data_IF_668750603964
#
_entry.id   IF_668750603964
#
_cell.length_a   1.000
_cell.length_b   1.000
_cell.length_c   1.000
_cell.angle_alpha   90.00
_cell.angle_beta   90.00
_cell.angle_gamma   90.00
#
_symmetry.space_group_name_H-M   'P 1'
#
loop_
_entity.id
_entity.type
_entity.pdbx_description
1 polymer ?
#
# COMPACT_ATOMS: atom_id res chain seq x y z
N UNK A 1 0.03 -10.17 -23.46
CA UNK A 1 0.61 -10.06 -22.09
C UNK A 1 -0.43 -9.93 -21.26
N UNK A 2 -0.38 -10.37 -20.01
CA UNK A 2 -1.65 -9.70 -19.05
C UNK A 2 -0.95 -8.65 -18.10
N UNK A 3 -2.10 -8.11 -17.76
CA UNK A 3 -1.38 -7.00 -16.70
C UNK A 3 -1.28 -7.72 -15.23
N UNK A 4 -0.63 -7.61 -14.33
CA UNK A 4 -1.06 -7.68 -13.21
C UNK A 4 -1.42 -7.01 -11.75
N UNK A 5 -2.45 -6.73 -11.24
CA UNK A 5 -3.25 -5.93 -10.66
C UNK A 5 -2.79 -6.03 -9.04
N UNK A 6 -1.10 -5.15 -8.68
CA UNK A 6 -1.20 -5.33 -6.92
C UNK A 6 -2.32 -4.31 -5.93
N UNK A 7 -2.66 -5.39 -5.25
CA UNK A 7 -2.98 -4.26 -3.78
C UNK A 7 -1.93 -3.99 -2.71
N UNK A 8 -2.17 -3.05 -2.83
CA UNK A 8 -1.12 -2.59 -1.45
C UNK A 8 -1.96 -1.98 -0.56
N UNK A 9 -2.00 -2.41 0.78
CA UNK A 9 -2.35 -1.84 2.46
C UNK A 9 -1.24 -1.16 3.02
N UNK A 10 -1.51 0.28 3.16
CA UNK A 10 -0.80 0.88 3.78
C UNK A 10 -1.55 1.15 5.19
N UNK A 11 -0.75 1.23 6.57
CA UNK A 11 -1.02 1.26 7.73
C UNK A 11 -0.98 3.26 7.85
N UNK A 12 -2.18 3.62 8.98
CA UNK A 12 -2.62 4.97 8.80
C UNK A 12 -1.63 5.50 10.00
N UNK A 13 -0.63 4.42 10.93
CA UNK A 13 -0.29 4.88 11.68
C UNK A 13 1.23 4.26 11.59
N UNK A 14 2.24 4.87 11.94
CA UNK A 14 3.63 4.17 12.48
C UNK A 14 3.18 3.36 13.65
N UNK A 15 4.27 2.37 14.01
CA UNK A 15 4.47 1.57 14.96
C UNK A 15 3.86 1.55 16.22
N UNK A 16 4.86 3.39 16.58
CA UNK A 16 4.21 4.07 17.79
C UNK A 16 3.09 4.61 17.87
N UNK A 17 2.72 4.34 17.04
CA UNK A 17 0.82 4.80 17.06
C UNK A 17 0.81 6.28 16.76
N UNK A 18 1.72 6.69 16.00
CA UNK A 18 1.52 8.59 15.52
C UNK A 18 1.09 7.95 14.10
N UNK A 19 -0.05 9.37 14.17
CA UNK A 19 -0.89 9.36 12.74
C UNK A 19 0.60 9.61 11.28
N UNK A 20 0.51 8.49 10.35
CA UNK A 20 0.81 9.02 8.58
C UNK A 20 0.30 9.98 8.46
N UNK A 21 1.28 11.26 7.90
CA UNK A 21 1.00 11.99 7.34
C UNK A 21 0.36 12.08 5.95
N UNK A 22 -0.75 12.54 5.49
CA UNK A 22 -1.34 12.23 4.28
C UNK A 22 -0.17 12.19 3.06
N UNK A 23 0.70 13.35 2.77
CA UNK A 23 1.42 13.47 2.48
C UNK A 23 2.70 12.60 1.76
N UNK A 24 3.01 11.79 2.84
CA UNK A 24 3.56 10.37 3.09
C UNK A 24 3.53 9.43 1.63
N UNK A 25 1.52 8.89 2.46
CA UNK A 25 1.22 8.32 1.47
C UNK A 25 0.40 8.58 -0.47
N UNK A 26 0.42 9.93 -0.33
CA UNK A 26 0.73 10.26 -1.75
C UNK A 26 2.11 10.22 -2.14
N UNK A 27 3.23 10.45 -1.70
CA UNK A 27 4.80 10.13 -2.51
C UNK A 27 4.81 8.79 -2.67
N UNK A 28 4.35 7.77 -1.72
CA UNK A 28 4.05 6.65 -2.16
C UNK A 28 3.39 6.20 -3.30
N UNK A 29 2.17 6.53 -3.71
CA UNK A 29 1.54 6.48 -4.53
C UNK A 29 2.23 7.34 -6.36
N UNK A 30 2.52 8.33 -5.66
CA UNK A 30 3.84 8.97 -7.06
C UNK A 30 4.79 8.26 -7.18
N UNK A 31 5.59 7.64 -6.40
CA UNK A 31 6.72 6.63 -6.63
C UNK A 31 6.16 5.50 -7.64
N UNK A 32 5.06 4.53 -6.89
CA UNK A 32 4.37 3.66 -7.75
C UNK A 32 4.16 4.20 -8.94
N UNK A 33 3.47 5.44 -9.37
CA UNK A 33 2.94 5.73 -10.46
C UNK A 33 4.45 5.84 -11.43
N UNK A 34 5.35 6.08 -10.88
CA UNK A 34 6.90 6.34 -11.88
C UNK A 34 6.95 4.78 -11.90
N UNK A 35 6.92 3.99 -10.98
CA UNK A 35 7.96 3.01 -11.29
C UNK A 35 7.23 1.76 -12.20
N UNK A 36 5.73 2.02 -11.95
CA UNK A 36 4.81 1.02 -12.76
C UNK A 36 4.25 1.34 -13.92
N UNK A 37 3.97 2.82 -13.97
CA UNK A 37 3.17 3.56 -14.92
C UNK A 37 1.61 4.12 -14.39
N UNK A 38 1.37 3.70 -13.08
CA UNK A 38 0.40 3.85 -12.76
C UNK A 38 0.07 3.75 -11.30
N UNK A 39 -0.42 4.52 -10.26
CA UNK A 39 -1.32 3.82 -9.04
C UNK A 39 -2.10 4.91 -8.99
N UNK A 40 -3.49 3.78 -8.33
CA UNK A 40 -4.88 4.32 -8.22
C UNK A 40 -4.75 4.56 -6.00
N UNK A 41 -5.26 5.09 -5.52
CA UNK A 41 -5.51 5.34 -4.62
C UNK A 41 -7.06 5.10 -3.94
N UNK A 42 -7.25 4.11 -3.76
CA UNK A 42 -8.61 4.10 -3.50
C UNK A 42 -9.43 5.07 -2.35
N UNK A 43 -10.20 5.69 -2.45
CA UNK A 43 -11.13 6.71 -1.07
C UNK A 43 -11.71 5.61 -0.35
N UNK A 44 -10.98 6.22 1.18
CA UNK A 44 -11.94 5.66 2.02
C UNK A 44 -11.11 5.08 3.07
N UNK A 45 -11.18 4.43 3.99
CA UNK A 45 -10.36 3.88 5.10
C UNK A 45 -10.80 2.40 5.45
N UNK A 46 -10.00 1.37 5.54
CA UNK A 46 -10.25 -0.13 5.33
C UNK A 46 -9.93 -0.46 7.16
N UNK A 47 -10.52 -1.55 7.59
CA UNK A 47 -10.20 -1.95 8.91
C UNK A 47 -9.79 -3.28 8.73
N UNK A 48 -8.18 -2.93 9.33
CA UNK A 48 -7.58 -4.84 9.04
C UNK A 48 -7.02 -5.18 10.40
N UNK A 49 -7.44 -6.16 10.25
CA UNK A 49 -7.60 -7.24 11.85
C UNK A 49 -6.67 -8.54 11.88
N UNK A 50 -5.69 -8.32 12.14
CA UNK A 50 -4.98 -9.64 12.93
C UNK A 50 -4.30 -9.94 14.22
N UNK A 51 -3.45 -11.12 14.42
CA UNK A 51 -3.16 -11.33 15.41
C UNK A 51 -1.63 -11.22 15.87
N UNK A 52 -1.15 -10.50 16.58
CA UNK A 52 0.29 -10.58 16.79
C UNK A 52 0.54 -10.87 18.54
N UNK A 53 1.58 -11.72 18.72
CA UNK A 53 1.65 -12.15 20.08
C UNK A 53 0.30 -12.93 21.02
N UNK A 54 -0.76 -13.90 20.03
CA UNK A 54 -1.54 -13.78 20.79
C UNK A 54 -3.02 -12.84 21.04
N UNK A 55 -2.60 -11.54 20.05
CA UNK A 55 -3.31 -10.60 20.84
C UNK A 55 -4.02 -9.85 19.57
N UNK A 56 -5.56 -9.80 19.07
CA UNK A 56 -6.21 -9.35 17.97
C UNK A 56 -5.90 -7.61 18.34
N UNK A 57 -5.04 -7.08 16.77
CA UNK A 57 -4.95 -6.33 16.26
C UNK A 57 -5.31 -5.29 15.47
N UNK A 58 -6.05 -4.28 15.44
CA UNK A 58 -6.96 -3.41 14.73
C UNK A 58 -6.07 -2.24 14.48
N UNK A 59 -6.21 -2.19 12.66
CA UNK A 59 -5.72 -1.32 12.31
C UNK A 59 -6.60 -0.46 11.34
N UNK A 60 -6.08 0.80 11.12
CA UNK A 60 -6.76 1.75 9.82
C UNK A 60 -6.03 1.58 8.78
N UNK A 61 -6.40 0.83 7.70
CA UNK A 61 -5.13 0.98 6.31
C UNK A 61 -5.88 2.04 4.79
N UNK A 62 -5.13 2.32 4.28
CA UNK A 62 -5.74 2.86 3.06
C UNK A 62 -5.20 1.67 1.81
N UNK A 63 -5.64 1.43 0.40
CA UNK A 63 -5.49 0.59 -0.41
C UNK A 63 -5.01 2.16 -1.42
N UNK A 64 -3.90 1.55 -2.06
CA UNK A 64 -3.34 1.58 -3.61
C UNK A 64 -3.44 0.38 -4.44
N UNK A 65 -3.73 0.96 -5.53
CA UNK A 65 -3.64 -0.32 -6.86
C UNK A 65 -2.80 0.19 -7.77
N UNK A 66 -1.45 -0.99 -8.45
CA UNK A 66 -1.21 -0.60 -9.12
C UNK A 66 -1.04 -1.91 -10.24
N UNK A 67 -1.05 -1.65 -11.50
CA UNK A 67 -0.89 -2.45 -12.53
C UNK A 67 -0.08 -2.67 -13.37
N UNK A 68 0.73 -3.88 -13.05
CA UNK A 68 2.04 -4.24 -13.57
C UNK A 68 1.81 -5.34 -14.78
N UNK A 69 2.91 -4.52 -15.70
CA UNK A 69 2.81 -5.41 -16.79
C UNK A 69 3.46 -6.39 -16.41
N UNK A 70 3.07 -7.65 -16.84
CA UNK A 70 3.91 -9.19 -16.36
C UNK A 70 4.98 -9.60 -17.48
N UNK A 71 5.97 -8.45 -17.28
CA UNK A 71 7.45 -8.62 -18.36
C UNK A 71 8.13 -9.24 -17.02
N UNK A 72 9.66 -9.63 -17.76
CA UNK A 72 10.64 -10.79 -17.06
C UNK A 72 11.24 -8.87 -16.17
N UNK A 73 11.20 -7.71 -16.76
CA UNK A 73 11.83 -6.57 -15.99
C UNK A 73 10.92 -6.27 -14.60
N UNK A 74 9.89 -6.45 -14.50
CA UNK A 74 9.26 -5.60 -13.15
C UNK A 74 9.82 -6.99 -12.07
N UNK A 75 10.14 -6.08 -10.93
CA UNK A 75 10.49 -6.35 -9.62
C UNK A 75 9.45 -5.87 -8.86
N UNK A 76 10.00 -7.25 -7.56
CA UNK A 76 8.70 -7.04 -6.54
C UNK A 76 8.99 -5.23 -5.95
N UNK A 77 8.04 -4.63 -5.85
CA UNK A 77 8.38 -3.47 -5.25
C UNK A 77 7.56 -3.54 -3.89
N UNK A 78 8.32 -3.28 -2.48
CA UNK A 78 7.37 -3.43 -1.26
C UNK A 78 7.96 -2.11 -1.00
N UNK A 79 6.56 -1.50 -0.71
CA UNK A 79 6.96 0.16 0.23
C UNK A 79 6.94 0.48 1.38
N UNK A 80 8.12 1.05 1.92
CA UNK A 80 8.38 1.10 3.39
C UNK A 80 7.22 1.43 3.99
N UNK A 81 7.80 0.99 5.51
CA UNK A 81 6.31 1.72 6.13
C UNK A 81 6.61 3.00 6.40
#
# INVERSE_FOLDING_TARGET
MSDTRYLILLPLKFPEGTPVPAGHIIDIQIELARRFGGATLEPGRFSGMWVDEGQLVEDELVKLWTDVNDSSEVQLYVAPP
#
